data_IF_963243917022
#
_entry.id   IF_963243917022
#
_cell.length_a   1.000
_cell.length_b   1.000
_cell.length_c   1.000
_cell.angle_alpha   90.00
_cell.angle_beta   90.00
_cell.angle_gamma   90.00
#
_symmetry.space_group_name_H-M   'P 1'
#
loop_
_entity.id
_entity.type
_entity.pdbx_description
1 polymer ?
#
# COMPACT_ATOMS: atom_id res chain seq x y z
N UNK A 1 -6.19 27.56 -6.58
CA UNK A 1 -7.38 26.70 -6.69
C UNK A 1 -7.22 25.59 -5.84
N UNK A 2 -8.75 25.22 -4.85
CA UNK A 2 -8.85 23.65 -4.29
C UNK A 2 -8.13 22.49 -4.28
N UNK A 3 -7.42 22.10 -3.76
CA UNK A 3 -7.37 20.12 -4.56
C UNK A 3 -8.29 19.96 -4.93
N UNK A 4 -9.18 19.74 -4.40
CA UNK A 4 -10.35 18.54 -4.64
C UNK A 4 -10.81 19.25 -6.35
N UNK A 5 -10.94 20.42 -6.28
CA UNK A 5 -11.20 20.35 -7.80
C UNK A 5 -10.26 20.22 -8.93
N UNK A 6 -9.19 19.74 -8.39
CA UNK A 6 -8.20 19.39 -9.77
C UNK A 6 -8.40 17.83 -9.97
N UNK A 7 -8.58 17.11 -8.38
CA UNK A 7 -8.71 15.64 -8.45
C UNK A 7 -10.41 15.63 -9.34
N UNK A 8 -10.99 15.96 -9.25
CA UNK A 8 -12.54 16.05 -9.89
C UNK A 8 -12.47 15.99 -11.56
N UNK A 9 -11.72 16.63 -11.74
CA UNK A 9 -11.48 17.26 -13.37
C UNK A 9 -10.72 16.28 -14.11
N UNK A 10 -9.63 15.24 -13.05
CA UNK A 10 -8.48 14.22 -13.85
C UNK A 10 -9.75 13.14 -13.88
N UNK A 11 -10.20 12.87 -12.18
CA UNK A 11 -11.41 11.65 -12.43
C UNK A 11 -12.58 11.59 -13.65
N UNK A 12 -12.79 13.33 -13.95
CA UNK A 12 -13.63 13.61 -15.02
C UNK A 12 -13.57 13.05 -16.46
N UNK A 13 -12.26 13.34 -16.88
CA UNK A 13 -11.11 13.37 -17.98
C UNK A 13 -11.54 11.65 -18.25
N UNK A 14 -10.59 11.11 -17.21
CA UNK A 14 -11.10 9.54 -16.95
C UNK A 14 -12.39 9.36 -17.10
N UNK A 15 -13.30 9.33 -16.61
CA UNK A 15 -14.78 9.09 -16.76
C UNK A 15 -15.04 9.38 -18.04
N UNK A 16 -14.68 10.44 -19.12
CA UNK A 16 -15.89 10.82 -20.07
C UNK A 16 -15.28 10.08 -21.32
N UNK A 17 -13.45 9.59 -21.48
CA UNK A 17 -12.99 8.98 -22.17
C UNK A 17 -13.27 7.38 -22.15
N UNK A 18 -13.53 6.89 -21.24
CA UNK A 18 -14.49 5.59 -21.08
C UNK A 18 -13.58 4.77 -20.46
N UNK A 19 -12.66 5.55 -19.61
CA UNK A 19 -11.42 4.67 -18.98
C UNK A 19 -11.65 3.46 -18.85
N UNK A 20 -11.21 2.25 -18.64
CA UNK A 20 -11.17 1.20 -18.13
C UNK A 20 -10.77 0.98 -17.18
N UNK A 21 -11.45 0.41 -15.98
CA UNK A 21 -11.24 0.31 -14.60
C UNK A 21 -9.87 0.12 -14.23
N UNK A 22 -9.35 -1.46 -15.34
CA UNK A 22 -7.52 -1.43 -14.52
C UNK A 22 -6.84 -0.13 -15.40
N UNK A 23 -7.19 1.07 -16.37
CA UNK A 23 -6.17 1.88 -16.30
C UNK A 23 -6.34 2.77 -15.51
N UNK A 24 -7.20 3.49 -15.33
CA UNK A 24 -7.61 4.12 -13.78
C UNK A 24 -6.99 3.42 -12.86
N UNK A 25 -7.02 1.79 -12.50
CA UNK A 25 -6.12 1.17 -11.58
C UNK A 25 -4.73 1.52 -11.82
N UNK A 26 -3.89 1.11 -13.18
CA UNK A 26 -2.80 1.74 -13.42
C UNK A 26 -2.31 2.64 -12.61
N UNK A 27 -3.46 4.18 -12.88
CA UNK A 27 -2.73 5.60 -12.58
C UNK A 27 -3.02 5.48 -11.13
N UNK A 28 -3.72 4.89 -10.40
CA UNK A 28 -3.60 4.67 -9.22
C UNK A 28 -2.33 4.32 -8.68
N UNK A 29 -1.85 2.93 -9.11
CA UNK A 29 -0.53 2.22 -8.84
C UNK A 29 0.53 3.32 -9.03
N UNK A 30 0.44 4.02 -9.79
CA UNK A 30 1.73 4.93 -10.49
C UNK A 30 1.33 6.11 -9.41
N UNK A 31 0.79 7.05 -9.04
CA UNK A 31 0.32 8.01 -8.29
C UNK A 31 0.39 8.38 -7.12
N UNK A 32 -0.89 7.16 -6.51
CA UNK A 32 -1.11 7.46 -5.12
C UNK A 32 -0.32 6.18 -4.52
N UNK A 33 -0.20 5.24 -4.89
CA UNK A 33 0.60 4.59 -4.46
C UNK A 33 2.55 4.46 -4.27
N UNK A 34 2.77 5.37 -5.89
CA UNK A 34 4.26 5.96 -5.10
C UNK A 34 4.17 6.51 -3.80
N UNK A 35 3.33 7.71 -3.72
CA UNK A 35 3.34 8.33 -2.45
C UNK A 35 3.19 7.96 -1.24
N UNK A 36 2.24 6.79 -1.06
CA UNK A 36 2.21 5.93 0.16
C UNK A 36 3.34 4.74 0.07
N UNK A 37 3.98 4.61 -1.09
CA UNK A 37 5.09 3.77 -0.84
C UNK A 37 6.16 4.10 -0.59
N UNK A 38 6.67 5.24 -0.78
CA UNK A 38 7.57 6.16 -0.62
C UNK A 38 7.78 5.84 1.19
N UNK A 39 6.49 6.25 1.36
CA UNK A 39 5.97 6.24 3.33
C UNK A 39 6.31 4.84 3.91
N UNK A 40 6.17 3.82 2.92
CA UNK A 40 6.58 2.64 3.86
C UNK A 40 8.16 2.37 3.71
N UNK A 41 8.70 2.85 2.80
CA UNK A 41 10.16 2.85 2.85
C UNK A 41 11.13 3.89 3.88
N UNK A 42 10.36 4.84 4.22
CA UNK A 42 11.18 6.06 5.29
C UNK A 42 10.27 5.93 6.71
N UNK A 43 9.05 5.45 6.62
CA UNK A 43 8.07 5.26 7.84
C UNK A 43 7.87 4.24 8.84
N UNK A 44 7.32 3.75 9.94
CA UNK A 44 6.70 2.65 10.44
C UNK A 44 5.22 2.51 10.28
N UNK A 45 5.00 1.47 9.65
CA UNK A 45 3.69 0.86 8.84
C UNK A 45 3.48 -0.04 10.20
N UNK A 46 2.55 0.68 11.35
CA UNK A 46 1.60 -0.16 12.13
C UNK A 46 0.91 -0.43 11.97
N UNK A 47 0.17 -1.99 12.28
CA UNK A 47 -0.60 -2.21 12.11
C UNK A 47 -1.85 -1.22 11.76
N UNK A 48 -2.32 -0.80 12.97
CA UNK A 48 -3.03 0.44 12.80
C UNK A 48 -3.27 0.95 11.76
N UNK A 49 -2.11 1.41 10.91
CA UNK A 49 -1.80 2.03 9.63
C UNK A 49 -2.24 1.40 8.85
N UNK A 50 -1.64 0.13 8.12
CA UNK A 50 -1.76 -0.61 7.37
C UNK A 50 -3.32 -1.44 7.75
N UNK A 51 -4.23 -1.33 8.30
CA UNK A 51 -5.30 -1.13 8.18
C UNK A 51 -5.97 -0.21 7.45
N UNK A 52 -5.67 0.93 8.13
CA UNK A 52 -6.46 1.99 7.73
C UNK A 52 -5.95 2.56 5.91
N UNK A 53 -5.22 1.70 5.89
CA UNK A 53 -4.82 1.56 4.15
C UNK A 53 -5.42 0.86 3.66
N UNK A 54 -5.39 -0.40 4.11
CA UNK A 54 -6.73 -1.64 3.73
C UNK A 54 -7.99 -0.86 3.40
N UNK A 55 -8.69 -0.63 3.63
CA UNK A 55 -9.69 0.46 4.26
C UNK A 55 -9.92 1.68 3.05
N UNK A 56 -8.99 2.40 3.00
CA UNK A 56 -8.84 3.21 1.96
C UNK A 56 -8.87 2.70 0.47
N UNK A 57 -7.48 1.60 0.36
CA UNK A 57 -7.62 0.89 -0.89
C UNK A 57 -8.84 0.24 -1.57
N UNK A 58 -9.53 -0.52 -0.46
CA UNK A 58 -10.81 -1.49 -0.42
C UNK A 58 -11.59 -0.26 -1.74
N UNK A 59 -11.74 0.68 -0.42
CA UNK A 59 -12.61 2.10 -1.10
C UNK A 59 -12.66 2.45 -2.56
N UNK A 60 -11.20 2.33 -3.09
CA UNK A 60 -10.99 3.05 -4.24
C UNK A 60 -11.15 1.72 -4.72
N UNK A 61 -10.45 0.66 -4.89
CA UNK A 61 -10.68 -0.38 -5.72
C UNK A 61 -11.85 -0.72 -6.20
N UNK A 62 -12.82 -0.70 -5.16
CA UNK A 62 -14.94 -1.03 -5.52
C UNK A 62 -15.20 0.16 -5.88
N UNK A 63 -14.91 1.66 -6.23
CA UNK A 63 -14.67 2.70 -6.74
C UNK A 63 -14.61 2.77 -8.27
N UNK A 64 -13.45 1.84 -8.61
CA UNK A 64 -12.71 2.06 -9.69
C UNK A 64 -13.85 0.99 -10.83
N UNK A 65 -14.37 -0.27 -10.07
CA UNK A 65 -15.02 -0.77 -10.61
C UNK A 65 -16.62 -1.27 -10.58
N UNK A 66 -17.06 0.10 -10.15
CA UNK A 66 -18.07 0.35 -9.56
C UNK A 66 -18.89 -0.96 -8.88
N UNK A 67 -17.90 -1.06 -7.84
CA UNK A 67 -18.63 -2.62 -7.04
C UNK A 67 -18.95 -1.79 -5.64
N UNK A 68 -19.27 -0.54 -5.44
CA UNK A 68 -20.01 0.01 -4.21
C UNK A 68 -20.94 -0.78 -3.35
N UNK A 69 -21.10 -1.10 -2.48
CA UNK A 69 -22.31 -1.30 -1.49
C UNK A 69 -23.69 -0.30 -1.74
N UNK A 70 -24.63 -0.93 -2.67
CA UNK A 70 -25.76 -0.49 -2.93
C UNK A 70 -27.00 -1.49 -2.49
N UNK A 71 -28.41 -0.20 -1.42
CA UNK A 71 -28.97 -0.97 -1.31
C UNK A 71 -30.20 -1.35 -2.57
N UNK A 72 -31.16 -2.55 -2.43
CA UNK A 72 -31.52 -2.82 -3.53
C UNK A 72 -33.09 -3.00 -3.10
N UNK A 73 -34.08 -2.30 -3.89
CA UNK A 73 -35.03 -2.58 -3.87
C UNK A 73 -36.17 -3.26 -2.73
N UNK A 74 -35.61 -4.01 -2.62
CA UNK A 74 -36.46 -5.02 -1.09
C UNK A 74 -35.38 -4.63 0.25
N UNK A 75 -34.78 -3.35 0.24
CA UNK A 75 -34.42 -3.17 1.57
C UNK A 75 -32.97 -3.46 1.90
N UNK A 76 -32.73 -4.94 0.83
CA UNK A 76 -31.31 -5.30 1.57
C UNK A 76 -30.14 -4.79 0.87
N UNK A 77 -28.98 -5.10 1.67
CA UNK A 77 -27.51 -4.43 0.92
C UNK A 77 -26.94 -5.79 -0.19
N UNK A 78 -26.60 -5.23 -1.67
CA UNK A 78 -25.89 -6.17 -2.08
C UNK A 78 -24.47 -5.47 -1.52
N UNK A 79 -23.50 -6.09 -1.34
CA UNK A 79 -22.16 -5.82 -0.93
C UNK A 79 -21.26 -6.89 -2.02
N UNK A 80 -20.76 -6.25 -3.10
CA UNK A 80 -20.19 -7.00 -4.08
C UNK A 80 -18.55 -7.59 -3.44
N UNK A 81 -17.92 -8.85 -3.94
CA UNK A 81 -17.25 -9.52 -3.43
C UNK A 81 -16.08 -7.90 -3.48
N UNK A 82 -14.96 -8.16 -2.93
CA UNK A 82 -14.00 -7.30 -2.68
C UNK A 82 -12.91 -7.86 -3.91
N UNK A 83 -12.67 -9.20 -3.30
CA UNK A 83 -11.77 -9.68 -4.61
C UNK A 83 -12.05 -8.96 -6.13
N UNK A 84 -13.45 -9.50 -6.52
CA UNK A 84 -13.64 -9.00 -7.81
C UNK A 84 -13.67 -7.63 -8.10
N UNK A 85 -13.81 -6.66 -6.84
CA UNK A 85 -13.19 -5.62 -7.42
C UNK A 85 -11.98 -5.26 -7.37
N UNK A 86 -10.81 -6.15 -6.91
CA UNK A 86 -9.61 -5.96 -6.86
C UNK A 86 -8.92 -6.49 -8.37
N UNK A 87 -9.59 -7.49 -8.87
CA UNK A 87 -9.53 -7.99 -9.91
C UNK A 87 -9.56 -7.16 -11.17
N UNK A 88 -10.98 -6.43 -11.35
CA UNK A 88 -11.59 -5.81 -12.62
C UNK A 88 -10.70 -4.72 -12.17
N UNK A 89 -10.19 -3.96 -11.16
CA UNK A 89 -9.49 -2.72 -11.12
C UNK A 89 -7.69 -3.05 -11.29
N UNK A 90 -7.52 -4.32 -11.96
CA UNK A 90 -6.24 -4.70 -11.78
C UNK A 90 -4.97 -4.24 -10.62
N UNK A 91 -5.56 -4.28 -9.90
CA UNK A 91 -5.18 -4.03 -8.12
C UNK A 91 -4.86 -5.05 -7.27
N UNK A 92 -3.23 -5.47 -6.67
CA UNK A 92 -3.35 -6.30 -5.55
C UNK A 92 -3.84 -5.64 -4.19
N UNK A 93 -3.86 -6.66 -2.92
CA UNK A 93 -4.20 -6.10 -1.97
C UNK A 93 -2.73 -4.91 -1.30
N UNK A 94 -2.84 -3.66 -0.36
CA UNK A 94 -1.76 -2.82 -0.36
C UNK A 94 -0.94 -3.89 0.55
N UNK A 95 -1.24 -4.79 0.99
CA UNK A 95 -0.37 -5.53 1.73
C UNK A 95 0.87 -5.57 1.35
N UNK A 96 0.35 -6.52 -0.37
CA UNK A 96 1.44 -6.91 -1.11
C UNK A 96 2.58 -6.14 -1.78
N UNK A 97 1.97 -4.75 -2.16
CA UNK A 97 2.67 -3.99 -2.22
C UNK A 97 3.63 -3.50 -1.34
N UNK A 98 3.31 -3.13 -0.12
CA UNK A 98 4.38 -2.52 0.84
C UNK A 98 4.85 -3.61 0.99
N UNK A 99 5.18 -4.83 0.85
CA UNK A 99 5.77 -5.99 1.35
C UNK A 99 7.06 -6.01 0.17
N UNK A 100 6.57 -5.59 -1.18
CA UNK A 100 7.56 -5.60 -2.46
C UNK A 100 7.98 -4.41 -2.11
N UNK A 101 8.05 -3.03 -1.68
CA UNK A 101 8.51 -2.22 -1.65
C UNK A 101 9.89 -1.58 -0.38
N UNK A 102 9.03 -2.82 1.07
CA UNK A 102 10.09 -2.84 2.12
C UNK A 102 11.42 -3.86 2.02
N UNK A 103 11.05 -5.14 1.08
CA UNK A 103 11.89 -5.84 0.26
C UNK A 103 13.33 -5.60 -0.26
N UNK A 104 12.68 -4.37 -1.38
CA UNK A 104 13.79 -3.53 -2.15
C UNK A 104 14.77 -2.79 -1.07
N UNK A 105 14.20 -2.32 -0.10
CA UNK A 105 14.91 -1.23 1.36
C UNK A 105 15.58 -2.44 2.12
N UNK A 106 14.84 -3.53 2.59
CA UNK A 106 15.92 -4.53 3.37
C UNK A 106 16.97 -4.73 2.77
N UNK A 107 16.98 -5.42 1.29
CA UNK A 107 18.13 -5.73 0.93
C UNK A 107 18.78 -4.56 0.79
N UNK A 108 18.83 -3.49 0.66
CA UNK A 108 19.38 -2.42 0.76
C UNK A 108 20.16 -2.03 2.11
N UNK A 109 19.42 -1.66 3.33
CA UNK A 109 19.43 -2.05 4.11
C UNK A 109 20.23 -3.00 5.51
N UNK A 110 20.00 -4.17 5.37
CA UNK A 110 20.52 -5.41 5.45
C UNK A 110 22.13 -5.87 5.32
N UNK A 111 22.94 -4.41 4.20
CA UNK A 111 24.13 -5.32 4.26
C UNK A 111 24.87 -3.96 4.71
N UNK A 112 24.47 -2.86 5.96
CA UNK A 112 25.21 -1.71 6.06
C UNK A 112 25.19 -2.12 7.74
N UNK A 113 26.22 -1.79 7.94
CA UNK A 113 26.55 -1.76 9.81
C UNK A 113 25.40 -0.67 10.70
N UNK A 114 25.33 0.03 10.11
CA UNK A 114 24.12 0.99 10.90
C UNK A 114 22.82 0.49 11.35
N UNK A 115 22.64 -1.11 10.27
CA UNK A 115 21.39 -2.35 10.99
C UNK A 115 21.73 -2.73 12.09
N UNK A 116 23.13 -2.96 11.79
CA UNK A 116 23.25 -3.80 13.33
C UNK A 116 23.27 -2.47 14.52
N UNK A 117 24.05 -1.22 14.19
CA UNK A 117 23.91 -1.02 15.21
C UNK A 117 22.88 -0.12 15.84
N UNK A 118 22.04 -0.22 15.04
CA UNK A 118 20.41 0.50 15.75
C UNK A 118 19.78 -0.84 16.60
N UNK A 119 19.99 -2.23 16.18
CA UNK A 119 19.28 -3.24 16.66
C UNK A 119 19.88 -3.41 18.02
N UNK A 120 21.30 -3.22 18.16
CA UNK A 120 22.08 -3.59 19.43
C UNK A 120 21.85 -2.54 20.27
N UNK A 121 21.50 -1.40 20.11
CA UNK A 121 21.27 0.07 21.27
C UNK A 121 20.35 0.19 21.61
N UNK A 122 19.36 -0.97 21.11
CA UNK A 122 18.35 -1.77 22.20
C UNK A 122 17.35 -0.06 22.62
N UNK A 123 15.96 -0.37 23.70
CA UNK A 123 15.50 0.47 24.24
C UNK A 123 16.35 1.36 25.14
N UNK A 124 16.20 2.39 25.52
CA UNK A 124 16.69 3.49 26.48
C UNK A 124 15.07 3.61 27.25
N UNK A 125 15.81 3.85 29.27
CA UNK A 125 15.23 3.84 29.67
C UNK A 125 14.21 5.17 29.40
N UNK A 126 12.89 5.30 29.58
CA UNK A 126 12.36 6.21 29.60
C UNK A 126 11.83 6.65 27.83
N UNK A 127 12.27 5.93 26.87
CA UNK A 127 11.93 5.70 25.53
C UNK A 127 10.32 5.52 25.49
N UNK A 128 9.75 6.45 24.54
CA UNK A 128 8.27 5.52 24.14
C UNK A 128 8.19 4.19 23.29
N UNK A 129 7.07 3.27 23.51
CA UNK A 129 7.36 2.13 23.36
C UNK A 129 6.44 2.17 21.87
N UNK A 130 6.16 3.05 21.14
CA UNK A 130 6.44 3.19 19.63
C UNK A 130 6.95 2.49 19.16
N UNK A 131 6.57 1.62 17.71
CA UNK A 131 6.87 0.86 17.24
C UNK A 131 8.65 1.75 16.02
N UNK A 132 9.46 0.26 16.44
CA UNK A 132 10.61 1.39 15.96
C UNK A 132 10.26 0.68 14.04
N UNK A 133 11.29 1.46 13.40
CA UNK A 133 11.50 0.71 11.81
C UNK A 133 11.90 -0.51 11.68
N UNK A 134 12.87 -1.03 12.21
CA UNK A 134 13.14 -2.04 12.09
C UNK A 134 12.55 -3.30 13.11
N UNK A 135 11.64 -2.71 14.19
CA UNK A 135 10.83 -3.41 14.46
C UNK A 135 9.72 -3.78 13.77
N UNK A 136 9.33 -3.70 12.45
CA UNK A 136 8.37 -4.34 11.49
C UNK A 136 8.64 -5.49 10.99
N UNK A 137 7.49 -6.08 10.78
CA UNK A 137 7.50 -7.72 9.82
C UNK A 137 8.31 -7.81 8.68
N UNK A 138 9.22 -6.79 8.49
CA UNK A 138 10.26 -6.79 7.50
C UNK A 138 11.26 -8.33 7.28
N UNK A 139 11.24 -9.17 5.89
CA UNK A 139 11.84 -10.15 5.95
C UNK A 139 13.36 -9.76 5.49
N UNK A 140 13.90 -9.69 6.16
CA UNK A 140 15.54 -9.21 6.16
C UNK A 140 16.55 -10.52 5.38
N UNK A 141 15.89 -11.21 6.33
CA UNK A 141 16.69 -12.76 6.24
C UNK A 141 16.04 -13.23 4.69
N UNK A 142 14.56 -13.11 3.99
CA UNK A 142 14.53 -13.70 2.72
C UNK A 142 14.69 -12.77 1.70
N UNK A 143 15.05 -11.36 2.12
CA UNK A 143 15.88 -10.20 1.16
C UNK A 143 17.54 -10.73 0.96
N UNK A 144 17.82 -10.93 1.54
CA UNK A 144 19.66 -11.71 1.82
C UNK A 144 19.69 -12.67 0.92
N UNK A 145 19.07 -13.43 1.22
CA UNK A 145 19.22 -15.13 0.88
C UNK A 145 18.64 -14.34 -1.13
N UNK A 146 17.91 -14.29 -1.01
CA UNK A 146 17.53 -13.16 -2.80
C UNK A 146 18.51 -12.79 -3.65
N UNK A 147 19.46 -12.16 -2.60
CA UNK A 147 20.53 -11.11 -3.09
C UNK A 147 22.05 -12.38 -3.03
N UNK A 148 21.75 -13.27 -2.75
CA UNK A 148 22.78 -14.24 -2.59
C UNK A 148 22.74 -15.45 -3.81
N UNK A 149 21.09 -15.76 -3.80
CA UNK A 149 20.85 -16.26 -5.23
C UNK A 149 21.16 -15.40 -6.43
N UNK A 150 20.97 -14.24 -6.70
CA UNK A 150 21.18 -13.26 -7.50
C UNK A 150 22.49 -13.34 -8.46
N UNK A 151 23.48 -13.76 -7.66
CA UNK A 151 24.81 -13.63 -8.55
C UNK A 151 25.60 -14.82 -9.23
N UNK A 152 24.78 -15.44 -9.38
CA UNK A 152 24.97 -16.77 -10.01
C UNK A 152 24.54 -16.89 -11.93
#
# INVERSE_FOLDING_TARGET
>A
MPRRKKWGRVSRMLGLEGADAKVSGMFYVDVVQQILLYGSETWTVSPRVLSALESLHHRVARRLAGKMPRRLPDGSWECPSLEKALEEAGLFPISEYVARRQRTVAQYIALRPIYDIAVEEGRQRGTSTSMRWWEQPIDFAGALAELEEGED
#
